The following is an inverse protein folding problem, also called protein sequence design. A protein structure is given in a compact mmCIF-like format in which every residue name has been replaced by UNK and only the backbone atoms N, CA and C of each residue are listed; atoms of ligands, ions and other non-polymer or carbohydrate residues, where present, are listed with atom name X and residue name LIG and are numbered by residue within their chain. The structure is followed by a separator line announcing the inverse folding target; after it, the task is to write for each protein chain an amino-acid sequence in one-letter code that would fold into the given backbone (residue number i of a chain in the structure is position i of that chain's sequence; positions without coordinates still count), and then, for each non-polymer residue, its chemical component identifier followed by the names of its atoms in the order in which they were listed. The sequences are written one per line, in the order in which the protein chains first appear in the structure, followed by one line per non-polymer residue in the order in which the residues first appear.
data_IF_105198896976
#
_entry.id   IF_105198896976
#
_cell.length_a   1.000
_cell.length_b   1.000
_cell.length_c   1.000
_cell.angle_alpha   90.00
_cell.angle_beta   90.00
_cell.angle_gamma   90.00
#
_symmetry.space_group_name_H-M   'P 1'
#
loop_
_entity.id
_entity.type
_entity.pdbx_description
1 polymer ?
#
# COMPACT_ATOMS: atom_id res chain seq x y z
N UNK A 1 -4.91 1.77 22.82
CA UNK A 1 -5.44 1.10 21.95
C UNK A 1 -5.61 1.20 20.66
N UNK A 2 -4.93 1.27 19.52
CA UNK A 2 -4.84 1.31 18.40
C UNK A 2 -6.28 1.42 17.43
N UNK A 3 -6.08 2.26 16.55
CA UNK A 3 -7.87 2.10 15.79
C UNK A 3 -8.07 0.84 15.11
N UNK A 4 -6.84 0.48 14.77
CA UNK A 4 -7.06 -0.82 13.80
C UNK A 4 -7.44 -2.08 14.35
N UNK A 5 -7.34 -1.74 15.81
CA UNK A 5 -7.42 -2.80 16.90
C UNK A 5 -9.15 -3.03 16.68
N UNK A 6 -9.40 -2.00 16.33
CA UNK A 6 -11.34 -1.96 16.57
C UNK A 6 -11.78 -2.63 15.20
N UNK A 7 -11.15 -3.32 14.20
CA UNK A 7 -11.56 -3.30 12.74
C UNK A 7 -12.01 -5.36 13.17
N UNK A 8 -12.93 -5.69 12.63
CA UNK A 8 -13.36 -6.84 12.73
C UNK A 8 -12.53 -8.02 12.73
N UNK A 9 -11.70 -7.61 11.61
CA UNK A 9 -10.62 -8.76 11.15
C UNK A 9 -9.61 -9.02 12.09
N UNK A 10 -8.98 -7.73 12.81
CA UNK A 10 -8.54 -7.94 14.15
C UNK A 10 -9.05 -8.33 15.18
N UNK A 11 -10.09 -8.14 15.20
CA UNK A 11 -11.00 -8.73 16.97
C UNK A 11 -11.48 -10.01 16.67
N UNK A 12 -11.36 -11.09 15.43
CA UNK A 12 -11.85 -12.23 15.20
C UNK A 12 -10.41 -13.46 14.63
N UNK A 13 -9.20 -12.58 14.63
CA UNK A 13 -8.10 -13.14 14.12
C UNK A 13 -7.09 -12.97 15.33
N UNK A 14 -6.46 -11.74 15.59
CA UNK A 14 -5.48 -11.57 16.66
C UNK A 14 -6.06 -11.22 17.80
N UNK A 15 -6.75 -10.31 17.97
CA UNK A 15 -7.65 -10.24 19.60
C UNK A 15 -7.71 -11.44 20.69
N UNK A 16 -7.68 -11.16 21.69
CA UNK A 16 -7.98 -11.86 22.59
C UNK A 16 -9.38 -12.37 22.29
N UNK A 17 -10.11 -13.58 22.53
CA UNK A 17 -11.10 -13.79 22.51
C UNK A 17 -11.71 -14.38 23.52
N UNK A 18 -13.14 -13.79 23.91
CA UNK A 18 -13.80 -13.86 24.71
C UNK A 18 -14.69 -14.91 25.36
N UNK A 19 -14.73 -16.49 24.16
CA UNK A 19 -14.96 -17.02 25.61
C UNK A 19 -13.08 -18.61 25.25
N UNK A 20 -13.48 -19.68 26.22
CA UNK A 20 -12.24 -20.61 25.90
C UNK A 20 -11.67 -21.04 24.52
N UNK A 21 -10.78 -20.24 24.35
CA UNK A 21 -9.55 -20.32 23.37
C UNK A 21 -8.69 -21.46 23.08
N UNK A 22 -9.14 -22.52 22.89
CA UNK A 22 -7.84 -23.38 23.08
C UNK A 22 -6.36 -22.95 22.53
N UNK A 23 -6.55 -22.23 21.48
CA UNK A 23 -5.55 -21.48 20.47
C UNK A 23 -5.12 -20.46 21.15
N UNK A 24 -5.18 -19.33 22.33
CA UNK A 24 -4.96 -17.88 22.61
C UNK A 24 -3.93 -18.24 22.90
N UNK A 25 -2.63 -19.36 23.18
CA UNK A 25 -1.50 -19.31 23.09
C UNK A 25 -0.85 -18.75 21.93
N UNK A 26 -1.21 -19.24 20.61
CA UNK A 26 -0.95 -19.44 19.50
C UNK A 26 -0.74 -17.78 18.96
N UNK A 27 -1.82 -17.68 18.81
CA UNK A 27 -2.75 -16.15 18.80
C UNK A 27 -2.01 -15.29 19.36
N UNK A 28 -2.27 -15.20 21.00
CA UNK A 28 -1.06 -14.11 21.45
C UNK A 28 0.59 -13.76 20.96
N UNK A 29 0.94 -14.72 20.83
CA UNK A 29 2.23 -15.13 19.91
C UNK A 29 2.14 -13.76 19.08
N UNK A 30 1.31 -14.52 18.02
CA UNK A 30 1.13 -13.77 16.81
C UNK A 30 0.75 -12.35 17.20
N UNK A 31 -0.03 -11.65 17.93
CA UNK A 31 -0.31 -10.53 18.22
C UNK A 31 0.81 -10.38 19.16
N UNK A 32 1.67 -10.71 19.35
CA UNK A 32 2.71 -9.90 20.20
C UNK A 32 3.82 -9.72 19.38
N UNK A 33 3.73 -10.27 18.46
CA UNK A 33 4.76 -10.25 17.10
C UNK A 33 4.46 -9.10 16.69
N UNK A 34 3.00 -8.97 16.00
CA UNK A 34 2.44 -8.17 15.25
C UNK A 34 2.60 -6.89 16.07
N UNK A 35 2.50 -6.61 17.05
CA UNK A 35 2.48 -5.08 17.89
C UNK A 35 4.11 -4.62 18.12
N UNK A 36 4.91 -5.59 17.91
CA UNK A 36 6.69 -5.24 18.06
C UNK A 36 6.67 -5.15 16.68
N UNK A 37 6.34 -5.65 15.46
CA UNK A 37 6.61 -5.49 13.81
C UNK A 37 6.09 -4.04 13.50
N UNK A 38 4.99 -3.53 14.10
CA UNK A 38 4.28 -2.66 14.07
C UNK A 38 5.09 -1.17 14.31
N UNK A 39 5.43 -1.46 15.86
CA UNK A 39 6.02 -0.34 16.20
C UNK A 39 7.71 -0.54 15.54
N UNK A 40 8.14 -1.31 15.10
CA UNK A 40 9.15 -0.81 14.43
C UNK A 40 8.94 -0.31 12.91
N UNK A 41 8.32 -0.81 12.09
CA UNK A 41 7.48 -0.18 11.16
C UNK A 41 6.84 1.10 10.66
N UNK A 42 6.63 1.43 12.24
CA UNK A 42 6.01 2.65 12.43
C UNK A 42 7.57 3.95 12.20
N UNK A 43 8.61 3.29 13.32
CA UNK A 43 10.05 4.06 12.91
C UNK A 43 10.44 4.00 11.40
N UNK A 44 10.20 3.37 11.01
CA UNK A 44 11.21 3.44 10.02
C UNK A 44 10.15 4.06 8.16
N UNK A 45 8.95 3.50 8.32
CA UNK A 45 8.03 4.74 8.20
C UNK A 45 8.09 6.35 8.52
N UNK A 46 8.18 6.92 9.58
CA UNK A 46 8.42 8.04 9.89
C UNK A 46 9.78 8.74 8.80
N UNK A 47 10.44 7.95 8.34
CA UNK A 47 11.52 8.68 7.69
C UNK A 47 11.08 8.81 6.06
N UNK A 48 9.70 8.00 5.68
CA UNK A 48 9.56 8.18 4.03
C UNK A 48 9.30 9.54 3.49
N UNK A 49 8.25 10.55 4.63
CA UNK A 49 8.16 11.69 4.70
C UNK A 49 9.68 12.55 4.65
N UNK A 50 10.87 12.20 5.06
CA UNK A 50 11.93 12.94 4.70
C UNK A 50 12.79 12.95 3.34
N UNK A 51 12.56 11.33 2.72
CA UNK A 51 13.14 11.31 1.81
C UNK A 51 12.23 11.71 0.43
N UNK A 52 10.46 12.00 0.93
CA UNK A 52 10.03 11.79 -0.01
C UNK A 52 8.40 12.92 0.14
N UNK A 53 8.98 14.47 0.76
CA UNK A 53 7.89 15.03 1.01
C UNK A 53 6.89 15.77 0.46
N UNK A 54 7.09 15.65 -0.84
CA UNK A 54 5.90 15.96 -1.60
C UNK A 54 4.78 15.31 -1.69
N UNK A 55 5.17 13.77 -1.48
CA UNK A 55 4.31 12.74 -1.66
C UNK A 55 3.59 12.74 -0.43
N UNK A 56 1.98 12.36 -0.71
CA UNK A 56 1.00 12.07 0.02
C UNK A 56 1.33 11.03 1.32
N UNK A 57 0.53 11.15 2.37
CA UNK A 57 1.11 10.05 3.29
C UNK A 57 1.15 8.95 3.01
N UNK A 58 2.39 8.16 3.49
CA UNK A 58 2.87 6.63 4.04
C UNK A 58 3.13 6.04 4.58
N UNK A 59 2.80 6.74 5.52
CA UNK A 59 3.53 6.60 7.23
C UNK A 59 2.12 5.52 8.30
N UNK A 60 2.30 5.14 9.17
CA UNK A 60 1.63 4.44 9.97
C UNK A 60 0.24 4.89 9.82
N UNK A 61 -0.31 6.05 9.82
CA UNK A 61 -1.32 6.17 9.88
C UNK A 61 -2.03 5.95 8.89
N UNK A 62 -1.61 5.49 7.47
CA UNK A 62 -1.71 5.03 6.32
C UNK A 62 -2.22 3.55 6.24
N UNK A 63 -0.87 2.99 6.79
CA UNK A 63 -0.47 1.62 6.75
C UNK A 63 -1.89 1.12 7.79
N UNK A 64 -2.34 1.84 8.79
CA UNK A 64 -3.20 1.14 10.21
C UNK A 64 -4.88 1.44 9.44
N UNK A 65 -5.04 2.61 8.70
CA UNK A 65 -5.72 2.69 8.35
C UNK A 65 -6.49 1.76 7.21
N UNK A 66 -5.62 0.57 6.71
CA UNK A 66 -5.53 -0.43 5.58
C UNK A 66 -6.93 -1.54 6.36
N UNK A 67 -6.74 -1.71 7.41
CA UNK A 67 -7.13 -2.84 8.12
C UNK A 67 -8.82 -1.99 8.28
N UNK A 68 -9.39 -0.85 8.23
CA UNK A 68 -10.78 -0.57 8.30
C UNK A 68 -11.31 -0.57 6.45
N UNK A 69 -10.05 -0.11 5.70
CA UNK A 69 -10.68 -0.46 4.17
C UNK A 69 -10.70 -1.80 3.83
N UNK A 70 -9.86 -2.65 4.15
CA UNK A 70 -9.72 -4.36 4.18
C UNK A 70 -11.18 -5.04 4.67
N UNK A 71 -11.57 -4.83 5.79
CA UNK A 71 -12.93 -4.77 6.38
C UNK A 71 -13.86 -4.52 5.82
N UNK A 72 -14.15 -3.69 4.97
CA UNK A 72 -15.59 -2.36 4.51
C UNK A 72 -15.32 -3.67 3.16
N UNK A 73 -13.90 -3.61 2.89
CA UNK A 73 -14.05 -4.75 1.18
C UNK A 73 -14.57 -6.24 1.65
N UNK A 74 -13.94 -6.71 2.37
CA UNK A 74 -14.18 -8.09 2.75
C UNK A 74 -15.25 -8.33 2.80
N UNK A 75 -15.68 -7.53 4.04
CA UNK A 75 -17.34 -7.72 4.46
C UNK A 75 -17.47 -8.74 5.40
N UNK A 76 -18.78 -9.06 6.46
CA UNK A 76 -18.56 -9.39 7.89
C UNK A 76 -18.41 -10.89 7.53
N UNK A 77 -18.59 -11.62 6.49
CA UNK A 77 -18.43 -12.83 6.80
C UNK A 77 -17.22 -13.50 6.34
N UNK A 78 -16.31 -12.57 5.90
CA UNK A 78 -14.92 -13.29 5.52
C UNK A 78 -14.03 -13.57 6.30
N UNK A 79 -13.72 -15.17 6.52
CA UNK A 79 -12.82 -16.00 6.95
C UNK A 79 -11.66 -15.15 7.16
N UNK A 80 -10.92 -15.18 8.19
CA UNK A 80 -9.35 -14.83 8.31
C UNK A 80 -8.74 -15.70 9.34
N UNK A 81 -7.26 -16.68 9.38
CA UNK A 81 -7.21 -17.42 10.20
C UNK A 81 -5.77 -16.54 10.94
N UNK A 82 -5.21 -16.54 11.97
CA UNK A 82 -4.39 -16.09 12.57
C UNK A 82 -3.25 -15.61 11.93
N UNK A 83 -2.68 -16.59 11.29
CA UNK A 83 -1.70 -16.84 10.39
C UNK A 83 -2.17 -16.01 9.33
N UNK A 84 -2.90 -16.18 8.71
CA UNK A 84 -3.66 -15.24 7.11
C UNK A 84 -3.65 -13.52 7.59
N UNK A 85 -4.51 -13.16 8.96
CA UNK A 85 -4.52 -11.83 9.26
C UNK A 85 -2.91 -10.96 9.78
N UNK A 86 -2.37 -11.79 10.53
CA UNK A 86 -0.70 -11.40 10.83
C UNK A 86 0.20 -11.35 9.52
N UNK A 87 0.10 -12.55 8.50
CA UNK A 87 0.71 -11.86 7.09
C UNK A 87 -0.01 -10.84 6.57
N UNK A 88 -1.09 -10.75 6.42
CA UNK A 88 -2.00 -9.53 5.42
C UNK A 88 -1.69 -8.11 6.53
N UNK A 89 -1.71 -8.01 7.74
CA UNK A 89 -1.18 -7.35 8.72
C UNK A 89 -0.05 -6.81 8.41
N UNK A 90 1.16 -7.93 8.82
CA UNK A 90 2.45 -7.60 8.15
C UNK A 90 3.02 -7.10 6.42
N UNK A 91 1.84 -7.31 5.62
CA UNK A 91 1.87 -6.93 4.32
C UNK A 91 1.87 -5.23 4.17
N UNK A 92 0.39 -4.99 4.90
CA UNK A 92 -0.29 -3.65 5.06
C UNK A 92 1.34 -2.73 5.66
N UNK A 93 1.84 -3.59 6.62
CA UNK A 93 3.16 -2.56 7.56
C UNK A 93 3.99 -2.27 6.50
N UNK A 94 4.63 -3.61 5.41
CA UNK A 94 5.68 -3.18 4.63
C UNK A 94 5.48 -2.49 3.01
N UNK A 95 4.39 -2.68 2.96
CA UNK A 95 4.21 -2.66 1.16
C UNK A 95 4.83 -1.37 0.38
N UNK A 96 4.90 0.23 1.19
CA UNK A 96 4.90 1.15 1.04
C UNK A 96 6.62 1.61 1.31
N UNK A 97 7.36 1.13 2.78
CA UNK A 97 8.17 1.07 3.69
C UNK A 97 9.40 1.72 2.79
N UNK A 98 9.38 0.96 1.32
CA UNK A 98 10.40 0.39 0.77
C UNK A 98 10.71 1.76 -0.10
N UNK A 99 9.34 2.73 0.60
CA UNK A 99 9.23 4.43 -0.13
C UNK A 99 10.54 5.17 0.67
N UNK A 100 11.08 4.82 1.77
CA UNK A 100 12.75 5.30 2.27
C UNK A 100 13.82 5.03 1.63
N UNK A 101 14.76 5.23 2.05
CA UNK A 101 16.16 5.42 1.85
C UNK A 101 16.69 4.45 2.98
N UNK A 102 15.80 4.78 3.96
CA UNK A 102 16.24 3.71 5.30
C UNK A 102 15.71 2.71 5.15
N UNK A 103 14.93 2.28 4.20
CA UNK A 103 14.78 0.35 3.62
C UNK A 103 15.77 -0.23 3.01
N UNK A 104 16.93 0.38 2.73
CA UNK A 104 18.03 -0.01 2.37
C UNK A 104 19.46 -0.18 2.97
N UNK A 105 19.13 -1.10 4.51
CA UNK A 105 19.73 -1.62 5.43
C UNK A 105 21.70 -1.11 4.89
N UNK A 106 22.21 -1.49 3.39
CA UNK A 106 23.18 -1.80 3.10
C UNK A 106 23.83 -0.65 2.04
N UNK A 107 23.30 0.59 2.17
CA UNK A 107 23.13 1.93 0.90
C UNK A 107 22.55 1.88 -0.23
N UNK A 108 22.37 2.63 -0.60
CA UNK A 108 22.20 2.81 -2.18
C UNK A 108 23.05 2.99 -2.96
N UNK A 109 24.53 2.35 -2.66
CA UNK A 109 24.94 2.25 -3.42
C UNK A 109 24.98 1.04 -5.26
N UNK A 110 24.15 0.00 -4.74
CA UNK A 110 23.60 -0.33 -5.23
C UNK A 110 22.81 -0.27 -6.26
N UNK A 111 21.58 0.48 -5.93
CA UNK A 111 21.01 1.18 -6.45
C UNK A 111 21.77 2.11 -7.69
N UNK A 112 22.18 2.70 -7.54
CA UNK A 112 23.26 4.15 -8.22
C UNK A 112 23.74 2.97 -9.36
N UNK A 113 23.64 1.82 -9.75
CA UNK A 113 24.66 0.47 -10.31
C UNK A 113 23.39 0.12 -11.33
N UNK A 114 22.03 -0.10 -10.68
CA UNK A 114 20.52 -0.36 -11.67
C UNK A 114 20.70 0.65 -12.98
N UNK A 115 20.51 -0.20 -14.06
CA UNK A 115 20.40 0.32 -15.15
C UNK A 115 18.89 1.66 -15.17
N UNK A 116 18.54 1.14 -14.39
CA UNK A 116 16.69 2.14 -14.02
C UNK A 116 17.17 3.76 -13.69
N UNK A 117 18.04 3.28 -12.49
CA UNK A 117 18.84 4.73 -12.11
C UNK A 117 19.48 5.80 -12.48
N UNK A 118 20.95 5.22 -14.08
CA UNK A 118 21.00 5.87 -14.44
C UNK A 118 20.08 6.11 -15.31
N UNK A 119 19.60 5.42 -16.31
CA UNK A 119 18.24 6.10 -17.14
C UNK A 119 17.48 7.57 -16.52
N UNK A 120 17.22 7.21 -14.84
CA UNK A 120 16.48 8.51 -14.42
C UNK A 120 17.31 9.46 -14.88
N UNK A 121 18.72 9.00 -13.99
CA UNK A 121 19.87 10.17 -14.48
C UNK A 121 19.73 10.99 -15.92
N UNK A 122 20.01 10.47 -16.85
CA UNK A 122 19.77 10.59 -18.05
C UNK A 122 18.98 11.53 -18.77
N UNK A 123 17.52 10.87 -18.09
CA UNK A 123 16.39 11.79 -18.74
C UNK A 123 16.20 12.81 -17.93
N UNK A 124 16.72 13.19 -16.48
CA UNK A 124 16.82 14.44 -15.74
C UNK A 124 17.92 15.61 -16.08
N UNK A 125 18.97 14.89 -16.76
CA UNK A 125 19.56 15.38 -17.26
C UNK A 125 19.96 15.89 -18.98
N UNK A 126 19.10 15.01 -19.40
CA UNK A 126 18.10 15.68 -20.85
C UNK A 126 17.42 16.75 -20.76
N UNK A 127 16.66 16.89 -19.94
CA UNK A 127 15.46 17.78 -19.64
C UNK A 127 16.48 19.52 -19.03
N UNK A 128 17.75 18.73 -18.07
CA UNK A 128 18.20 20.54 -17.60
C UNK A 128 19.21 20.88 -18.80
N UNK A 129 19.79 19.68 -20.05
CA UNK A 129 20.43 19.84 -20.76
C UNK A 129 20.10 20.69 -21.91
N UNK A 130 18.85 20.32 -22.27
CA UNK A 130 18.08 20.46 -23.51
C UNK A 130 18.96 19.79 -24.96
N UNK A 131 19.67 18.59 -24.64
CA UNK A 131 20.36 17.98 -25.59
C UNK A 131 20.59 16.05 -24.52
N UNK A 132 20.59 15.12 -25.40
CA UNK A 132 21.02 13.73 -24.59
C UNK A 132 22.38 14.48 -23.81
N UNK A 133 22.55 13.60 -22.78
CA UNK A 133 23.82 13.56 -21.64
C UNK A 133 24.80 12.83 -22.29
N UNK A 134 25.86 12.87 -22.03
CA UNK A 134 27.39 12.11 -22.33
C UNK A 134 27.32 11.84 -20.96
N UNK A 135 28.07 10.18 -21.19
CA UNK A 135 28.45 8.36 -20.26
C UNK A 135 29.01 9.72 -19.20
N UNK A 136 30.16 10.06 -19.39
CA UNK A 136 30.62 10.97 -18.22
C UNK A 136 29.70 12.27 -17.45
N UNK A 137 28.72 12.76 -18.22
CA UNK A 137 27.76 13.44 -17.28
C UNK A 137 26.92 13.12 -16.70
N UNK A 138 26.85 11.40 -16.85
CA UNK A 138 25.62 10.49 -16.09
C UNK A 138 26.54 9.76 -15.16
N UNK A 139 27.57 9.31 -15.11
CA UNK A 139 28.38 8.82 -14.17
C UNK A 139 28.72 10.27 -12.96
N UNK A 140 29.22 11.68 -13.06
CA UNK A 140 29.41 12.43 -12.51
C UNK A 140 28.63 13.73 -12.21
N UNK A 141 27.23 12.89 -11.97
CA UNK A 141 25.61 13.73 -12.12
C UNK A 141 25.30 14.52 -11.02
N UNK A 142 25.08 15.80 -11.28
CA UNK A 142 25.36 16.86 -9.57
C UNK A 142 24.26 16.46 -8.65
N UNK A 143 24.88 16.62 -7.56
CA UNK A 143 23.87 15.81 -6.35
C UNK A 143 22.69 15.97 -6.38
N UNK A 144 22.25 16.85 -6.83
CA UNK A 144 20.49 17.64 -6.81
C UNK A 144 19.73 16.82 -7.79
N UNK A 145 20.57 16.36 -9.10
CA UNK A 145 20.01 15.08 -9.90
C UNK A 145 20.10 13.89 -9.57
N UNK A 146 21.13 13.37 -9.02
CA UNK A 146 21.13 12.23 -8.27
C UNK A 146 20.33 12.01 -7.47
N UNK A 147 20.42 12.94 -5.99
CA UNK A 147 18.86 12.74 -5.37
C UNK A 147 17.60 12.74 -5.56
N UNK A 148 17.43 13.38 -6.80
CA UNK A 148 15.86 13.34 -7.42
C UNK A 148 15.98 12.33 -8.53
N UNK A 149 16.83 11.50 -8.88
CA UNK A 149 16.81 10.62 -9.66
C UNK A 149 16.49 9.23 -8.44
N UNK A 150 17.17 9.53 -7.35
CA UNK A 150 17.13 8.47 -6.06
C UNK A 150 15.93 8.25 -5.76
N UNK A 151 15.33 9.29 -5.49
CA UNK A 151 13.82 9.56 -5.22
C UNK A 151 12.84 9.02 -6.01
N UNK A 152 13.02 9.39 -7.27
CA UNK A 152 12.43 8.44 -8.56
C UNK A 152 12.42 7.03 -8.78
N UNK A 153 13.55 6.42 -8.72
CA UNK A 153 13.84 5.13 -8.71
C UNK A 153 13.39 4.26 -7.05
N UNK A 154 13.76 5.06 -5.96
CA UNK A 154 12.73 4.38 -4.82
C UNK A 154 11.52 4.29 -5.05
N UNK A 155 10.75 5.12 -5.27
CA UNK A 155 9.27 5.13 -5.87
C UNK A 155 9.19 4.28 -6.68
N UNK A 156 10.13 4.04 -7.75
CA UNK A 156 9.65 2.86 -9.28
C UNK A 156 10.13 1.41 -8.26
N UNK A 157 10.95 1.27 -7.72
CA UNK A 157 11.47 0.13 -7.08
C UNK A 157 10.91 -0.44 -6.00
N UNK A 158 9.84 0.40 -5.31
CA UNK A 158 9.40 0.05 -3.61
C UNK A 158 9.01 -1.28 -3.54
N UNK A 159 7.91 -1.62 -4.12
CA UNK A 159 7.09 -2.76 -4.27
C UNK A 159 7.69 -4.31 -4.39
N UNK A 160 9.01 -3.93 -5.19
CA UNK A 160 10.57 -5.35 -5.81
C UNK A 160 10.91 -5.16 -4.05
N UNK A 161 11.46 -3.54 -3.47
CA UNK A 161 12.23 -3.89 -2.09
C UNK A 161 11.47 -4.07 -1.28
N UNK A 162 9.99 -4.02 -0.89
CA UNK A 162 9.33 -4.16 0.09
C UNK A 162 9.17 -5.66 0.45
N UNK A 163 9.39 -6.43 -0.89
CA UNK A 163 9.85 -7.97 -0.63
C UNK A 163 10.47 -8.76 0.11
N UNK A 164 11.73 -8.03 0.42
CA UNK A 164 12.61 -8.03 1.37
C UNK A 164 12.74 -7.43 2.56
N UNK A 165 11.96 -6.70 2.86
CA UNK A 165 11.83 -5.90 4.31
C UNK A 165 11.84 -6.90 5.22
N UNK A 166 10.64 -7.68 5.65
CA UNK A 166 10.60 -8.41 6.51
C UNK A 166 11.74 -9.62 7.05
N UNK A 167 12.74 -9.41 6.17
CA UNK A 167 14.16 -10.56 6.29
C UNK A 167 15.34 -9.45 6.54
N UNK A 168 15.27 -8.37 6.36
CA UNK A 168 16.54 -8.13 6.32
C UNK A 168 16.91 -7.34 7.48
N UNK A 169 17.98 -6.62 8.10
CA UNK A 169 18.09 -6.25 9.26
C UNK A 169 19.11 -5.04 9.15
N UNK A 170 18.48 -4.17 9.92
CA UNK A 170 19.92 -2.61 10.04
C UNK A 170 20.81 -3.19 11.49
N UNK A 171 21.66 -2.98 11.22
CA UNK A 171 23.06 -3.15 11.83
C UNK A 171 23.48 -1.87 12.82
N UNK A 172 23.15 -2.04 14.30
CA UNK A 172 23.77 -1.10 15.41
C UNK A 172 25.09 -0.49 15.07
N UNK A 173 25.91 0.77 14.96
CA UNK A 173 27.36 0.75 14.80
C UNK A 173 27.82 1.31 15.68
N UNK A 174 27.74 0.93 16.79
CA UNK A 174 28.40 1.15 17.89
C UNK A 174 28.62 -0.33 18.66
N UNK A 175 27.66 -1.13 18.71
CA UNK A 175 27.57 -2.78 19.01
C UNK A 175 27.57 -3.42 18.28
N UNK A 176 27.27 -3.34 16.95
CA UNK A 176 27.34 -4.40 16.24
C UNK A 176 25.89 -5.39 15.78
N UNK A 177 24.83 -4.61 16.73
CA UNK A 177 23.46 -5.07 17.14
C UNK A 177 22.89 -5.30 15.76
N UNK A 178 21.82 -6.50 15.51
CA UNK A 178 21.47 -6.48 14.54
C UNK A 178 19.41 -6.42 14.91
N UNK A 179 18.94 -5.27 14.11
CA UNK A 179 17.30 -4.79 14.32
C UNK A 179 16.65 -5.30 12.93
N UNK A 180 15.44 -6.34 13.42
CA UNK A 180 15.07 -6.41 12.73
C UNK A 180 13.43 -5.87 12.37
N UNK A 181 12.23 -5.72 11.30
CA UNK A 181 11.46 -5.43 11.44
C UNK A 181 10.52 -6.81 12.23
N UNK A 182 10.53 -7.77 12.12
CA UNK A 182 9.78 -9.32 12.70
C UNK A 182 10.75 -9.57 13.50
N UNK A 183 10.92 -8.89 15.31
CA UNK A 183 11.96 -9.93 15.69
C UNK A 183 11.73 -11.05 16.28
N UNK A 184 10.86 -11.85 16.30
CA UNK A 184 10.89 -13.07 16.41
C UNK A 184 11.50 -14.01 15.19
N UNK A 185 12.20 -14.60 15.72
CA UNK A 185 12.94 -15.57 14.92
C UNK A 185 12.44 -16.35 13.84
N UNK A 186 11.45 -17.17 14.49
CA UNK A 186 10.96 -18.63 13.84
C UNK A 186 9.60 -17.73 13.49
N UNK A 187 9.22 -16.72 13.39
CA UNK A 187 7.61 -16.17 13.25
C UNK A 187 8.61 -15.53 11.76
N UNK A 188 9.59 -14.64 11.77
CA UNK A 188 10.33 -14.17 10.35
C UNK A 188 10.71 -14.89 9.69
N UNK A 189 11.21 -15.57 10.02
CA UNK A 189 11.99 -17.51 9.35
C UNK A 189 10.48 -17.59 8.97
N UNK A 190 9.06 -18.08 9.06
CA UNK A 190 7.94 -18.95 8.56
C UNK A 190 7.39 -17.84 7.58
N UNK A 191 7.03 -16.47 7.87
CA UNK A 191 6.12 -15.64 7.15
C UNK A 191 6.65 -14.52 6.73
N UNK A 192 8.24 -14.42 7.24
CA UNK A 192 8.68 -12.96 6.87
C UNK A 192 8.74 -12.98 5.00
N UNK A 193 9.49 -14.38 4.02
CA UNK A 193 9.03 -14.59 2.84
C UNK A 193 7.59 -14.10 2.27
N UNK A 194 6.74 -14.76 2.67
CA UNK A 194 5.05 -14.30 2.65
C UNK A 194 4.54 -13.17 2.55
N UNK A 195 4.94 -12.56 3.50
CA UNK A 195 4.60 -11.51 4.24
C UNK A 195 5.30 -9.87 2.74
N UNK A 196 6.39 -10.68 2.83
CA UNK A 196 7.24 -9.74 1.40
C UNK A 196 6.71 -9.87 0.18
N UNK A 197 6.43 -11.05 -0.08
CA UNK A 197 6.30 -11.48 -1.34
C UNK A 197 4.83 -10.65 -1.64
N UNK A 198 3.88 -10.85 -0.44
CA UNK A 198 2.35 -10.44 -0.51
C UNK A 198 2.67 -8.93 -0.75
N UNK A 199 3.06 -8.20 -0.02
CA UNK A 199 3.73 -7.12 -0.11
C UNK A 199 4.28 -6.69 -1.77
N UNK A 200 4.94 -7.48 -2.34
CA UNK A 200 5.25 -6.79 -3.50
C UNK A 200 3.93 -7.20 -4.76
N UNK A 201 3.29 -7.83 -4.37
CA UNK A 201 2.02 -8.07 -5.41
C UNK A 201 1.25 -7.36 -5.62
N UNK A 202 1.12 -6.66 -4.94
CA UNK A 202 0.55 -5.39 -5.08
C UNK A 202 0.64 -4.41 -6.51
N UNK A 203 2.11 -4.67 -7.00
CA UNK A 203 2.53 -3.87 -8.38
C UNK A 203 2.31 -4.72 -9.39
N UNK A 204 2.10 -6.59 -9.35
CA UNK A 204 1.98 -7.56 -10.24
C UNK A 204 0.97 -7.31 -11.26
N UNK A 205 0.52 -7.26 -12.26
CA UNK A 205 -1.19 -8.08 -12.68
C UNK A 205 -1.76 -8.75 -12.00
N UNK A 206 -3.12 -8.78 -12.01
CA UNK A 206 -3.88 -9.64 -11.65
C UNK A 206 -3.84 -11.41 -12.30
N UNK A 207 -3.11 -10.97 -13.69
CA UNK A 207 -3.17 -12.80 -13.85
C UNK A 207 -2.13 -13.18 -13.03
N UNK A 208 -0.86 -12.43 -13.14
CA UNK A 208 0.51 -12.67 -12.65
C UNK A 208 -0.03 -13.40 -10.70
N UNK A 209 -1.34 -13.71 -10.11
CA UNK A 209 -1.50 -13.55 -8.67
C UNK A 209 -1.83 -15.11 -8.83
N UNK A 210 -2.53 -15.41 -10.03
CA UNK A 210 -3.17 -17.00 -9.84
C UNK A 210 -1.88 -17.77 -9.41
N UNK A 211 -0.83 -17.72 -10.32
CA UNK A 211 0.11 -18.52 -10.77
C UNK A 211 1.23 -18.44 -9.79
N UNK A 212 1.45 -17.38 -9.75
CA UNK A 212 2.52 -16.75 -8.55
C UNK A 212 2.20 -17.35 -6.88
N UNK A 213 0.29 -17.28 -6.47
CA UNK A 213 0.34 -17.78 -4.98
C UNK A 213 -0.62 -18.82 -5.47
N UNK A 214 -0.06 -19.87 -6.09
CA UNK A 214 -0.84 -21.21 -5.71
C UNK A 214 -1.01 -22.60 -5.15
N UNK A 215 -0.13 -22.11 -4.16
CA UNK A 215 -0.56 -22.53 -3.09
C UNK A 215 -0.12 -22.12 -1.38
N UNK A 216 -1.18 -22.51 -0.51
CA UNK A 216 -1.10 -21.98 0.41
C UNK A 216 0.37 -22.36 1.37
N UNK A 217 0.72 -21.58 2.59
CA UNK A 217 1.47 -21.86 3.23
C UNK A 217 1.18 -22.38 4.37
N UNK A 218 1.81 -23.42 4.90
CA UNK A 218 1.32 -24.49 6.00
C UNK A 218 1.84 -23.76 7.35
N UNK A 219 1.04 -24.57 8.58
CA UNK A 219 1.03 -23.60 9.86
C UNK A 219 2.23 -24.38 10.63
N UNK A 220 2.89 -23.39 11.43
CA UNK A 220 4.19 -23.97 12.31
C UNK A 220 3.71 -25.04 12.94
N UNK A 221 4.41 -25.75 13.66
CA UNK A 221 4.58 -26.58 14.53
C UNK A 221 3.94 -26.79 15.94
N UNK A 222 3.91 -25.07 16.03
CA UNK A 222 3.13 -24.84 17.30
C UNK A 222 1.82 -23.84 17.04
N UNK A 223 1.36 -23.83 16.12
CA UNK A 223 -0.29 -23.98 15.52
C UNK A 223 -1.33 -24.89 15.25
N UNK A 224 -2.51 -24.99 14.89
CA UNK A 224 -3.27 -26.07 14.50
C UNK A 224 -2.88 -25.98 12.80
N UNK A 225 -3.37 -27.14 12.42
CA UNK A 225 -2.98 -27.53 10.87
C UNK A 225 -3.67 -27.05 10.23
N UNK A 226 -4.74 -26.48 10.66
CA UNK A 226 -5.37 -25.35 9.77
C UNK A 226 -5.45 -24.26 9.74
N UNK A 227 -4.49 -23.71 10.42
CA UNK A 227 -4.06 -22.32 10.26
C UNK A 227 -3.24 -22.46 9.01
N UNK A 228 -3.38 -22.46 7.92
CA UNK A 228 -2.58 -22.31 6.69
C UNK A 228 -2.70 -20.81 6.38
N UNK A 229 -1.83 -20.65 5.50
CA UNK A 229 -1.93 -18.89 4.78
C UNK A 229 -1.97 -19.14 3.63
N UNK A 230 -3.28 -18.32 3.05
CA UNK A 230 -4.07 -18.75 1.47
C UNK A 230 -3.17 -16.87 1.11
N UNK A 231 -2.07 -17.58 0.42
CA UNK A 231 -1.29 -16.47 -0.12
C UNK A 231 -2.39 -15.37 -1.25
N UNK A 232 -2.79 -16.05 -2.34
CA UNK A 232 -3.53 -16.00 -3.13
C UNK A 232 -4.58 -14.73 -2.24
N UNK A 233 -5.32 -14.88 -1.08
CA UNK A 233 -6.71 -14.40 -0.63
C UNK A 233 -5.83 -13.17 0.10
N UNK A 234 -4.59 -13.65 0.96
CA UNK A 234 -3.96 -11.97 1.33
C UNK A 234 -3.35 -11.04 0.42
N UNK A 235 -3.05 -11.32 -0.71
CA UNK A 235 -2.78 -10.92 -2.18
C UNK A 235 -3.92 -10.07 -2.54
N UNK A 236 -4.79 -10.72 -2.35
CA UNK A 236 -5.62 -9.85 -3.25
C UNK A 236 -6.62 -8.81 -2.34
N UNK A 237 -6.92 -9.38 -1.02
CA UNK A 237 -6.74 -8.07 0.03
C UNK A 237 -6.18 -7.04 -0.24
N UNK A 238 -4.92 -7.06 0.46
CA UNK A 238 -3.71 -6.13 0.02
C UNK A 238 -4.06 -5.25 -1.32
N UNK A 239 -4.30 -5.49 -2.23
CA UNK A 239 -4.16 -5.05 -3.65
C UNK A 239 -5.57 -4.02 -3.35
N UNK A 240 -6.70 -4.79 -3.36
CA UNK A 240 -8.06 -3.81 -3.59
C UNK A 240 -8.07 -2.65 -2.28
N UNK A 241 -7.58 -3.24 -1.08
CA UNK A 241 -7.03 -2.34 -0.02
C UNK A 241 -6.50 -1.22 0.12
N UNK A 242 -4.86 -1.50 -0.52
CA UNK A 242 -4.47 -0.20 -0.98
C UNK A 242 -4.70 0.81 -2.27
N UNK A 243 -5.35 0.57 -2.92
CA UNK A 243 -5.72 0.79 -4.17
C UNK A 243 -6.96 1.53 -3.95
N UNK A 244 -7.67 1.11 -2.84
CA UNK A 244 -9.38 1.92 -2.83
C UNK A 244 -8.68 2.76 -1.39
N UNK A 245 -7.57 3.04 -0.39
CA UNK A 245 -7.67 3.77 0.12
C UNK A 245 -6.88 5.47 0.33
N UNK A 246 -7.99 6.19 -0.47
CA UNK A 246 -8.06 7.86 -1.54
C UNK A 246 -8.25 8.88 -0.43
N UNK A 247 -8.88 8.62 0.81
CA UNK A 247 -9.47 9.73 1.91
C UNK A 247 -8.76 10.50 1.89
N UNK A 248 -9.28 11.61 3.20
CA UNK A 248 -8.57 12.56 3.34
C UNK A 248 -7.34 12.41 4.55
N UNK A 249 -7.35 11.04 5.00
CA UNK A 249 -6.00 10.88 5.78
C UNK A 249 -4.72 10.65 5.13
N UNK A 250 -4.96 10.00 3.89
CA UNK A 250 -3.68 10.75 2.87
C UNK A 250 -2.93 11.75 2.65
N UNK A 251 -4.06 12.75 3.04
CA UNK A 251 -3.63 14.24 2.85
C UNK A 251 -3.95 15.46 3.66
N UNK A 252 -3.90 15.17 4.44
CA UNK A 252 -4.29 16.09 5.96
C UNK A 252 -4.11 17.65 6.05
N UNK A 253 -5.31 18.28 5.55
CA UNK A 253 -5.30 19.88 5.16
C UNK A 253 -4.29 20.70 5.55
N UNK A 254 -4.23 20.58 7.17
CA UNK A 254 -2.48 21.56 7.31
C UNK A 254 -1.49 20.83 7.35
N UNK A 255 -1.02 19.29 7.19
CA UNK A 255 -0.07 19.27 6.79
C UNK A 255 0.30 19.23 5.66
N UNK A 256 -0.68 19.44 4.25
CA UNK A 256 -0.58 20.01 3.31
C UNK A 256 -0.08 21.27 2.90
N UNK A 257 -0.44 22.36 3.63
CA UNK A 257 -0.01 23.28 3.85
C UNK A 257 1.42 23.98 4.51
N UNK A 258 1.69 22.79 5.48
CA UNK A 258 3.32 22.53 6.12
C UNK A 258 4.22 22.13 5.18
N UNK A 259 3.65 21.39 4.03
CA UNK A 259 5.01 20.75 3.14
C UNK A 259 4.65 21.44 2.17
N UNK A 260 3.91 22.11 1.38
CA UNK A 260 3.63 22.86 0.30
C UNK A 260 4.40 22.63 -1.15
N UNK A 261 3.84 21.10 -1.01
CA UNK A 261 3.92 20.25 -2.32
C UNK A 261 4.12 20.98 -3.41
N UNK A 262 4.84 20.47 -4.22
CA UNK A 262 5.10 21.01 -5.68
C UNK A 262 3.83 20.96 -6.47
N UNK A 263 3.86 21.38 -7.55
CA UNK A 263 2.47 21.34 -8.77
C UNK A 263 3.04 19.90 -9.34
N UNK A 264 2.09 18.82 -9.48
CA UNK A 264 1.69 17.69 -9.95
C UNK A 264 1.31 16.93 -8.74
N UNK A 265 2.03 16.37 -7.59
CA UNK A 265 2.34 16.03 -6.66
C UNK A 265 1.21 16.81 -5.70
N UNK A 266 1.15 18.11 -5.80
CA UNK A 266 0.08 18.73 -4.90
C UNK A 266 -2.04 18.58 -5.37
N UNK A 267 -1.68 18.12 -6.64
CA UNK A 267 -3.04 17.60 -7.46
C UNK A 267 -3.30 16.76 -6.48
N UNK A 268 -3.01 15.74 -6.44
CA UNK A 268 -2.80 14.44 -5.35
C UNK A 268 -3.68 15.06 -4.36
N UNK A 269 -2.50 15.71 -3.36
CA UNK A 269 -2.58 16.15 -2.08
C UNK A 269 -4.38 16.63 -2.49
N UNK A 270 -4.45 17.77 -3.15
CA UNK A 270 -6.07 18.37 -2.98
C UNK A 270 -7.01 17.47 -3.72
N UNK A 271 -6.95 16.50 -4.29
CA UNK A 271 -8.07 15.11 -4.17
C UNK A 271 -8.42 14.35 -3.17
N UNK A 272 -7.36 13.84 -2.84
CA UNK A 272 -7.22 13.08 -1.71
C UNK A 272 -7.95 13.96 -0.56
N UNK A 273 -7.40 15.17 0.01
CA UNK A 273 -7.81 16.30 0.88
C UNK A 273 -9.05 16.11 1.03
N UNK A 274 -9.71 16.15 0.03
CA UNK A 274 -11.05 16.06 -0.30
C UNK A 274 -12.25 15.21 0.02
N UNK A 275 -11.70 13.98 -0.30
CA UNK A 275 -12.87 13.06 -0.51
C UNK A 275 -12.63 12.26 1.08
N UNK A 276 -13.92 11.95 1.16
CA UNK A 276 -14.25 11.31 2.35
C UNK A 276 -14.17 9.93 2.70
N UNK A 277 -14.22 9.06 3.56
CA UNK A 277 -13.95 7.80 4.18
C UNK A 277 -15.34 6.95 2.85
N UNK A 278 -14.48 6.21 2.38
CA UNK A 278 -15.70 5.13 1.37
C UNK A 278 -16.67 4.35 2.26
N UNK A 279 -17.75 4.38 1.76
CA UNK A 279 -18.96 3.14 1.95
C UNK A 279 -19.22 1.95 1.86
N UNK A 280 -19.33 1.38 1.86
CA UNK A 280 -20.02 0.20 0.74
C UNK A 280 -21.91 0.24 0.82
N UNK A 281 -22.47 -0.02 -0.77
CA UNK A 281 -23.74 0.16 -0.32
C UNK A 281 -23.79 -0.62 -1.61
N UNK A 282 -24.69 -2.34 -1.16
CA UNK A 282 -24.88 -3.49 -1.90
C UNK A 282 -23.18 -3.63 -1.87
N UNK A 283 -22.96 -3.84 -3.34
CA UNK A 283 -21.75 -4.67 -3.97
C UNK A 283 -20.35 -3.23 -4.01
N UNK A 284 -20.80 -2.13 -3.54
CA UNK A 284 -20.04 -0.97 -4.72
C UNK A 284 -19.67 -0.23 -3.69
N UNK A 285 -18.67 0.65 -3.35
CA UNK A 285 -17.69 1.77 -2.83
C UNK A 285 -18.15 2.60 -3.20
N UNK A 286 -18.44 3.60 -2.79
CA UNK A 286 -19.27 4.95 -2.94
C UNK A 286 -18.43 5.97 -2.33
N UNK A 287 -17.61 6.64 -2.72
CA UNK A 287 -16.94 8.26 -2.07
C UNK A 287 -17.77 9.21 -2.10
N UNK A 288 -17.44 9.80 -1.40
CA UNK A 288 -18.00 11.33 -1.26
C UNK A 288 -17.14 12.94 -1.13
N UNK A 289 -17.51 13.36 -1.69
CA UNK A 289 -16.41 14.73 -1.34
C UNK A 289 -17.23 16.23 -0.10
N UNK A 290 -15.91 16.60 0.69
CA UNK A 290 -16.68 17.49 2.06
C UNK A 290 -16.95 18.74 0.88
N UNK A 291 -16.44 19.27 0.12
CA UNK A 291 -17.22 20.29 -0.76
C UNK A 291 -16.50 19.84 -2.50
N UNK A 292 -17.33 20.37 -3.41
CA UNK A 292 -17.33 20.74 -4.78
C UNK A 292 -15.99 20.83 -4.96
N UNK A 293 -16.00 20.64 -6.22
CA UNK A 293 -14.31 21.25 -6.63
C UNK A 293 -14.79 22.40 -7.89
N UNK A 294 -13.93 23.35 -7.54
CA UNK A 294 -14.37 24.08 -8.80
C UNK A 294 -13.31 23.92 -9.59
N UNK A 295 -13.48 25.17 -10.73
CA UNK A 295 -12.98 25.04 -12.15
C UNK A 295 -11.83 25.05 -11.98
N UNK A 296 -10.63 25.58 -10.88
CA UNK A 296 -9.16 25.78 -10.89
C UNK A 296 -8.43 24.83 -10.51
N UNK A 297 -9.54 23.75 -10.32
CA UNK A 297 -9.33 22.47 -9.71
C UNK A 297 -9.85 20.92 -10.16
N UNK A 298 -9.92 21.64 -11.60
CA UNK A 298 -10.07 20.56 -12.63
C UNK A 298 -9.38 19.41 -12.66
N UNK A 299 -8.03 19.83 -12.48
CA UNK A 299 -7.02 18.69 -12.93
C UNK A 299 -6.97 17.88 -11.48
N UNK A 300 -7.37 18.09 -10.16
CA UNK A 300 -7.30 17.24 -9.16
C UNK A 300 -9.05 16.80 -9.33
N UNK A 301 -9.66 17.26 -9.92
CA UNK A 301 -11.18 16.16 -9.89
C UNK A 301 -10.66 15.15 -10.78
N UNK A 302 -10.01 15.19 -12.09
CA UNK A 302 -9.60 14.55 -12.82
C UNK A 302 -9.06 12.85 -12.66
N UNK A 303 -7.92 13.57 -11.63
CA UNK A 303 -7.16 12.75 -10.68
C UNK A 303 -7.43 12.25 -10.18
N UNK A 304 -8.99 12.40 -9.50
CA UNK A 304 -9.80 11.65 -8.38
C UNK A 304 -10.77 10.66 -9.67
N UNK A 305 -11.40 10.72 -10.51
CA UNK A 305 -11.68 9.93 -11.55
C UNK A 305 -10.90 9.21 -11.57
N UNK A 306 -9.74 9.48 -12.40
CA UNK A 306 -8.45 8.21 -12.74
C UNK A 306 -8.46 7.05 -11.82
N UNK A 307 -7.88 7.97 -10.60
CA UNK A 307 -7.64 7.24 -9.72
C UNK A 307 -8.94 6.33 -8.90
N UNK A 308 -10.48 6.41 -9.18
CA UNK A 308 -11.41 5.78 -8.81
C UNK A 308 -11.33 4.31 -9.60
N UNK A 309 -11.29 4.97 -11.52
CA UNK A 309 -10.90 4.09 -12.29
C UNK A 309 -10.26 3.00 -12.26
N UNK A 310 -9.08 3.36 -11.93
CA UNK A 310 -8.36 2.16 -10.91
C UNK A 310 -9.21 1.26 -10.08
N UNK A 311 -9.42 1.79 -8.77
CA UNK A 311 -10.14 1.26 -7.79
C UNK A 311 -10.88 0.04 -8.48
N UNK A 312 -12.09 0.41 -9.73
CA UNK A 312 -12.98 -0.16 -9.62
C UNK A 312 -12.65 -1.14 -10.77
N UNK A 313 -11.25 -1.34 -11.30
CA UNK A 313 -10.52 -1.75 -12.48
C UNK A 313 -9.79 -3.04 -11.60
N UNK A 314 -9.31 -2.51 -10.22
CA UNK A 314 -8.57 -3.73 -9.15
C UNK A 314 -9.59 -4.39 -8.80
N UNK A 315 -11.15 -4.23 -8.46
CA UNK A 315 -12.08 -4.62 -7.72
C UNK A 315 -12.26 -5.87 -8.52
N UNK A 316 -12.75 -5.58 -9.71
CA UNK A 316 -13.44 -6.27 -10.94
C UNK A 316 -12.32 -7.18 -11.16
N UNK A 317 -11.16 -6.64 -11.30
CA UNK A 317 -10.31 -8.10 -11.85
C UNK A 317 -10.05 -8.77 -10.84
N UNK A 318 -9.86 -8.56 -9.74
CA UNK A 318 -9.98 -9.39 -8.17
C UNK A 318 -11.43 -10.33 -7.93
N UNK A 319 -12.26 -9.52 -8.03
CA UNK A 319 -13.64 -10.57 -8.29
C UNK A 319 -13.95 -11.28 -9.30
N UNK A 320 -13.19 -11.51 -10.13
CA UNK A 320 -12.74 -12.55 -11.57
C UNK A 320 -12.23 -13.36 -11.15
N UNK A 321 -10.88 -12.86 -10.40
CA UNK A 321 -10.17 -13.49 -10.23
C UNK A 321 -10.51 -14.87 -8.90
N UNK A 322 -11.07 -14.55 -8.33
CA UNK A 322 -11.77 -15.02 -6.77
C UNK A 322 -13.09 -16.36 -7.59
N UNK A 323 -13.50 -15.65 -8.39
CA UNK A 323 -14.70 -16.03 -9.15
C UNK A 323 -14.12 -17.15 -10.20
N UNK A 324 -12.79 -17.17 -10.75
CA UNK A 324 -12.50 -18.40 -12.08
C UNK A 324 -11.30 -19.28 -11.08
N UNK A 325 -10.84 -18.97 -9.90
CA UNK A 325 -9.94 -19.80 -8.70
C UNK A 325 -10.79 -20.78 -8.26
N UNK A 326 -10.34 -21.81 -8.61
CA UNK A 326 -10.66 -23.22 -7.46
C UNK A 326 -10.24 -23.31 -6.05
N UNK A 327 -9.85 -22.24 -5.82
CA UNK A 327 -9.48 -22.09 -3.85
C UNK A 327 -11.06 -21.86 -3.31
N UNK A 328 -11.11 -22.02 -2.15
CA UNK A 328 -12.40 -21.94 -1.50
C UNK A 328 -12.15 -20.38 -0.96
N UNK A 329 -11.82 -19.68 -1.48
CA UNK A 329 -12.01 -18.25 -1.55
C UNK A 329 -13.31 -17.86 -1.58
N UNK A 330 -13.53 -17.19 -0.57
CA UNK A 330 -15.06 -16.22 -0.97
C UNK A 330 -14.71 -15.22 -1.35
N UNK A 331 -15.70 -14.21 -2.52
CA UNK A 331 -15.78 -13.65 -3.08
C UNK A 331 -15.51 -11.86 -2.12
N UNK A 332 -14.86 -11.12 -1.97
CA UNK A 332 -15.67 -10.02 -1.74
C UNK A 332 -16.90 -9.04 -1.67
N UNK A 333 -17.09 -8.57 -0.55
CA UNK A 333 -18.36 -8.14 -0.18
C UNK A 333 -18.70 -6.71 -1.33
N UNK A 334 -17.20 -5.58 -1.56
CA UNK A 334 -17.27 -4.59 -2.40
C UNK A 334 -16.45 -5.25 -3.45
N UNK A 335 -17.30 -5.29 -4.75
CA UNK A 335 -16.79 -5.40 -6.45
C UNK A 335 -16.17 -4.87 -7.51
N UNK A 336 -17.32 -3.42 -7.35
CA UNK A 336 -17.29 -2.37 -8.08
C UNK A 336 -17.43 -0.60 -7.06
N UNK A 337 -16.84 0.44 -8.10
CA UNK A 337 -16.51 1.71 -7.57
C UNK A 337 -18.21 2.39 -7.66
N UNK A 338 -19.08 3.28 -7.56
CA UNK A 338 -20.62 3.38 -7.87
C UNK A 338 -20.58 4.63 -8.76
N UNK A 339 -20.79 4.71 -10.19
CA UNK A 339 -20.53 5.34 -10.90
C UNK A 339 -19.76 6.55 -11.40
N UNK A 340 -18.58 5.58 -11.52
CA UNK A 340 -17.48 5.71 -12.01
C UNK A 340 -17.38 5.87 -13.29
N UNK A 341 -18.17 4.85 -13.87
CA UNK A 341 -18.14 4.63 -15.57
C UNK A 341 -18.14 5.44 -16.21
N UNK A 342 -18.78 7.06 -16.12
CA UNK A 342 -19.10 7.89 -16.45
C UNK A 342 -18.63 9.40 -15.44
N UNK A 343 -17.66 10.50 -16.18
CA UNK A 343 -17.54 11.12 -15.40
C UNK A 343 -18.94 12.42 -14.81
N UNK A 344 -20.01 12.45 -15.59
CA UNK A 344 -21.56 12.82 -15.51
C UNK A 344 -21.86 12.16 -14.28
N UNK A 345 -21.93 11.01 -14.14
CA UNK A 345 -22.56 10.42 -13.11
C UNK A 345 -21.95 10.44 -11.44
N UNK A 346 -20.57 9.53 -11.90
CA UNK A 346 -19.60 10.12 -10.49
C UNK A 346 -19.95 11.94 -10.06
N UNK A 347 -19.70 12.89 -10.94
CA UNK A 347 -20.62 14.28 -10.17
C UNK A 347 -21.32 14.52 -9.14
N UNK A 348 -22.13 13.22 -9.43
CA UNK A 348 -23.28 13.46 -8.62
C UNK A 348 -22.72 12.88 -7.14
N UNK A 349 -21.77 12.30 -6.81
CA UNK A 349 -21.00 11.91 -5.33
C UNK A 349 -20.03 13.02 -5.52
N UNK A 350 -19.09 12.92 -6.92
CA UNK A 350 -17.75 14.11 -6.43
C UNK A 350 -18.26 15.00 -6.75
N UNK A 351 -18.67 16.15 -6.18
CA UNK A 351 -19.43 17.59 -7.08
C UNK A 351 -18.40 18.32 -7.03
N UNK A 352 -18.77 18.98 -8.15
CA UNK A 352 -18.55 20.44 -8.57
C UNK A 352 -18.99 21.85 -9.11
N UNK A 353 -18.12 22.41 -8.81
CA UNK A 353 -18.85 23.76 -8.14
C UNK A 353 -18.47 24.86 -9.41
N UNK A 354 -19.09 25.08 -10.87
CA UNK A 354 -19.71 25.58 -11.66
C UNK A 354 -18.83 25.32 -13.03
N UNK A 355 -18.88 24.46 -13.15
CA UNK A 355 -18.40 23.21 -14.47
C UNK A 355 -18.77 21.89 -14.29
N UNK A 356 -19.25 21.38 -15.54
CA UNK A 356 -19.75 19.64 -15.66
C UNK A 356 -18.38 19.19 -16.75
N UNK A 357 -18.05 18.19 -15.56
CA UNK A 357 -17.18 17.45 -16.21
C UNK A 357 -17.83 16.43 -17.19
N UNK A 358 -16.85 16.51 -18.56
CA UNK A 358 -17.63 16.05 -19.80
C UNK A 358 -15.81 15.00 -20.30
N UNK A 359 -16.00 13.55 -20.62
CA UNK A 359 -15.14 13.64 -21.01
C UNK A 359 -15.01 13.42 -22.87
N UNK A 360 -13.86 14.05 -23.32
CA UNK A 360 -13.92 14.07 -24.93
C UNK A 360 -13.09 13.31 -25.51
N UNK A 361 -12.52 12.26 -24.37
CA UNK A 361 -11.84 11.40 -25.17
C UNK A 361 -12.10 10.22 -26.24
N UNK A 362 -11.35 10.57 -27.35
CA UNK A 362 -11.67 9.45 -28.47
C UNK A 362 -11.45 7.91 -28.49
N UNK A 363 -12.59 7.57 -28.05
CA UNK A 363 -12.82 5.51 -27.98
C UNK A 363 -11.74 4.97 -28.75
#
# INVERSE_FOLDING_TARGET
MFTFENTRIWKISLAPQRCDDPWEEPRRRLREAFLRFRANAATLGAEIARDLPDRTVHDITHLDALWEIADLIVGECFPLTPPEAFALGGAFLVHDLAMSRASYPHGLDSLRKESVWLDTVAALLRTRLGRPPRENEIETAPDDIANRATEEVIVALHAQQAERLPVVWWTKKDTGDHYYLIEDHEIRETYGPTIGRVAHSHWWSVDDLAGRFSQPLGAPGWCPNSWQVNTLKTACILRVTDAAHLDERRSPSFLRVLRQPKKGPDEYWQFQERILQPRLQADRLIYSTKRPFKVSEATSWWICFDSLQMVDRELRQVDALLTDTRFDCPRFEARAVMKVEKPERLAELIETEGWIPVDARIR
#
